data_IF_209027138003
#
_entry.id   IF_209027138003
#
_cell.length_a   1.000
_cell.length_b   1.000
_cell.length_c   1.000
_cell.angle_alpha   90.00
_cell.angle_beta   90.00
_cell.angle_gamma   90.00
#
_symmetry.space_group_name_H-M   'P 1'
#
loop_
_entity.id
_entity.type
_entity.pdbx_description
1 polymer ?
#
# COMPACT_ATOMS: atom_id res chain seq x y z
N UNK A 1 -13.78 9.59 -2.33
CA UNK A 1 -12.16 9.56 -2.72
C UNK A 1 -11.83 9.62 -4.00
N UNK A 2 -11.05 10.32 -4.68
CA UNK A 2 -10.52 9.93 -6.14
C UNK A 2 -10.12 8.51 -6.46
N UNK A 3 -10.42 8.03 -7.40
CA UNK A 3 -10.06 6.75 -7.42
C UNK A 3 -8.69 6.52 -7.40
N UNK A 4 -8.30 6.62 -8.13
CA UNK A 4 -6.57 6.84 -8.01
C UNK A 4 -5.97 7.06 -6.62
N UNK A 5 -6.54 7.23 -5.36
CA UNK A 5 -6.10 7.29 -4.06
C UNK A 5 -6.75 5.88 -3.68
N UNK A 6 -7.78 5.83 -3.87
CA UNK A 6 -8.67 4.29 -3.18
C UNK A 6 -7.89 3.29 -3.74
N UNK A 7 -7.20 3.58 -5.09
CA UNK A 7 -6.61 2.45 -5.06
C UNK A 7 -5.13 2.17 -5.21
N UNK A 8 -4.25 3.32 -4.47
CA UNK A 8 -3.26 3.52 -4.15
C UNK A 8 -3.36 2.74 -2.80
N UNK A 9 -3.76 3.25 -1.59
CA UNK A 9 -4.49 2.39 -0.66
C UNK A 9 -4.91 1.63 -0.34
N UNK A 10 -5.63 0.61 -1.60
CA UNK A 10 -5.66 -0.61 -1.20
C UNK A 10 -4.73 -1.77 -1.61
N UNK A 11 -3.49 -0.89 -2.78
CA UNK A 11 -2.85 -1.86 -2.88
C UNK A 11 -2.02 -2.04 -2.25
N UNK A 12 -1.41 -0.57 -1.46
CA UNK A 12 -0.45 -0.82 -0.26
C UNK A 12 -0.72 -1.31 0.69
N UNK A 13 -2.00 -1.23 1.45
CA UNK A 13 -2.59 -2.70 2.28
C UNK A 13 -2.62 -3.95 1.67
N UNK A 14 -2.51 -4.21 0.43
CA UNK A 14 -2.68 -5.44 -0.26
C UNK A 14 -1.19 -5.68 0.29
N UNK A 15 -0.10 -5.31 -0.29
CA UNK A 15 1.41 -5.11 -0.20
C UNK A 15 1.65 -5.69 1.20
N UNK A 16 1.33 -4.90 1.90
CA UNK A 16 1.90 -4.98 3.40
C UNK A 16 0.75 -6.12 4.52
N UNK A 17 -0.48 -6.52 3.67
CA UNK A 17 -0.76 -7.76 4.05
C UNK A 17 0.30 -8.94 3.99
N UNK A 18 0.77 -8.87 2.87
CA UNK A 18 1.14 -10.13 2.24
C UNK A 18 2.71 -9.84 2.69
N UNK A 19 3.23 -8.90 2.80
CA UNK A 19 4.78 -9.07 3.41
C UNK A 19 4.64 -9.51 4.99
N UNK A 20 3.23 -9.15 5.53
CA UNK A 20 3.27 -9.63 6.97
C UNK A 20 2.82 -11.04 6.59
N UNK A 21 2.42 -11.67 6.01
CA UNK A 21 2.17 -13.05 5.92
C UNK A 21 3.45 -13.82 4.86
N UNK A 22 4.25 -13.19 4.36
CA UNK A 22 5.62 -14.09 3.62
C UNK A 22 6.66 -13.85 5.22
N UNK A 23 6.28 -12.74 6.07
CA UNK A 23 6.82 -13.06 7.47
C UNK A 23 7.00 -13.97 8.64
N UNK A 24 5.83 -14.49 8.64
CA UNK A 24 4.65 -15.23 9.65
C UNK A 24 4.94 -17.09 8.26
N UNK A 25 5.00 -17.29 7.36
CA UNK A 25 5.44 -18.20 6.43
C UNK A 25 7.05 -18.28 6.17
N UNK A 26 7.56 -17.52 6.71
CA UNK A 26 9.54 -17.30 6.47
C UNK A 26 9.57 -18.27 8.36
N UNK A 27 9.08 -17.41 9.26
CA UNK A 27 9.18 -17.77 10.38
C UNK A 27 8.26 -19.70 10.84
N UNK A 28 7.71 -19.77 10.12
CA UNK A 28 6.69 -21.26 10.31
C UNK A 28 7.77 -22.12 9.74
N UNK A 29 8.86 -21.93 7.92
CA UNK A 29 9.77 -22.63 7.58
C UNK A 29 10.89 -23.12 8.61
N UNK A 30 11.45 -21.82 9.07
CA UNK A 30 12.63 -22.01 10.14
C UNK A 30 12.29 -22.64 10.99
N UNK A 31 10.83 -22.98 11.84
CA UNK A 31 10.60 -24.07 12.62
C UNK A 31 10.56 -25.38 12.46
N UNK A 32 10.18 -25.30 11.26
CA UNK A 32 10.83 -27.20 10.72
C UNK A 32 11.45 -27.35 10.27
N UNK A 33 12.71 -26.49 9.75
CA UNK A 33 14.26 -26.57 9.25
C UNK A 33 14.84 -26.78 10.38
N UNK A 34 14.92 -26.17 11.70
CA UNK A 34 15.99 -25.67 12.41
C UNK A 34 14.91 -25.38 13.80
N UNK A 35 13.93 -25.70 14.25
CA UNK A 35 13.42 -25.59 15.30
C UNK A 35 12.54 -26.84 16.07
N UNK A 36 11.53 -26.33 16.80
CA UNK A 36 10.56 -27.46 17.21
C UNK A 36 10.18 -28.05 16.44
N UNK A 37 9.81 -28.23 15.28
CA UNK A 37 8.95 -29.13 14.13
C UNK A 37 10.03 -29.67 13.63
N UNK A 38 11.46 -29.71 13.51
CA UNK A 38 12.79 -30.17 12.77
C UNK A 38 12.55 -32.37 13.03
N UNK A 39 12.03 -32.45 13.89
CA UNK A 39 11.93 -34.35 13.92
C UNK A 39 11.13 -34.83 13.69
N UNK A 40 9.80 -34.03 13.26
CA UNK A 40 8.28 -34.63 12.61
C UNK A 40 8.73 -34.25 11.09
N UNK A 41 8.89 -35.86 10.58
CA UNK A 41 9.21 -36.46 9.64
C UNK A 41 8.67 -35.38 8.26
N UNK A 42 10.04 -34.99 7.49
CA UNK A 42 9.47 -34.28 6.31
C UNK A 42 9.77 -35.60 5.34
N UNK A 43 9.03 -35.86 5.04
CA UNK A 43 8.51 -36.52 3.26
C UNK A 43 8.62 -35.41 2.63
N UNK A 44 8.63 -35.75 1.32
CA UNK A 44 8.35 -34.74 0.45
C UNK A 44 6.87 -34.12 -0.10
N UNK A 45 5.97 -35.31 0.82
CA UNK A 45 4.11 -34.50 0.87
C UNK A 45 4.22 -33.74 2.13
N UNK A 46 5.48 -33.58 3.14
CA UNK A 46 5.58 -32.84 4.37
C UNK A 46 5.01 -31.76 4.20
N UNK A 47 4.06 -30.93 4.90
CA UNK A 47 3.69 -29.76 5.39
C UNK A 47 4.84 -28.95 5.16
N UNK A 48 6.43 -28.72 6.03
CA UNK A 48 7.37 -28.53 5.24
C UNK A 48 7.65 -28.01 3.87
N UNK A 49 8.44 -28.77 2.68
CA UNK A 49 7.54 -28.49 1.59
C UNK A 49 6.45 -27.39 0.77
N UNK A 50 5.04 -28.15 1.53
CA UNK A 50 3.70 -27.30 1.13
C UNK A 50 4.55 -25.39 1.61
N UNK A 51 4.98 -25.11 3.17
CA UNK A 51 5.56 -24.04 3.13
C UNK A 51 6.65 -23.56 2.31
N UNK A 52 7.52 -23.98 1.73
CA UNK A 52 8.48 -23.73 0.96
C UNK A 52 7.43 -23.21 -0.54
N UNK A 53 6.21 -23.85 -0.99
CA UNK A 53 5.69 -23.32 -2.46
C UNK A 53 4.76 -22.01 -2.06
N UNK A 54 4.38 -22.03 -0.77
CA UNK A 54 3.39 -20.98 -0.03
C UNK A 54 4.07 -19.82 -0.39
N UNK A 55 5.39 -19.54 0.61
CA UNK A 55 6.51 -18.56 0.00
C UNK A 55 6.40 -18.09 -1.17
N UNK A 56 7.27 -19.15 -2.41
CA UNK A 56 7.14 -18.98 -3.63
C UNK A 56 6.05 -18.41 -4.06
N UNK A 57 4.66 -18.67 -3.94
CA UNK A 57 3.28 -17.97 -4.36
C UNK A 57 3.29 -16.79 -3.51
N UNK A 58 3.74 -16.24 -2.35
CA UNK A 58 3.24 -14.89 -2.03
C UNK A 58 4.84 -14.14 -2.71
N UNK A 59 6.13 -14.44 -2.82
CA UNK A 59 6.83 -13.54 -3.10
C UNK A 59 6.63 -13.37 -4.63
N UNK A 60 5.93 -14.25 -5.66
CA UNK A 60 4.95 -13.97 -6.61
C UNK A 60 4.22 -12.94 -6.69
N UNK A 61 3.33 -12.99 -6.09
CA UNK A 61 2.24 -12.50 -5.55
C UNK A 61 2.66 -10.87 -5.30
N UNK A 62 3.30 -11.02 -4.24
CA UNK A 62 4.42 -9.38 -3.42
C UNK A 62 5.45 -8.80 -5.06
N UNK A 63 5.65 -9.66 -5.54
CA UNK A 63 6.47 -8.59 -6.68
C UNK A 63 5.35 -8.45 -8.02
N UNK A 64 4.55 -8.91 -8.11
CA UNK A 64 3.82 -8.10 -9.44
C UNK A 64 2.88 -7.38 -8.80
N UNK A 65 2.36 -6.91 -7.79
CA UNK A 65 1.87 -6.24 -6.94
C UNK A 65 2.60 -4.50 -6.38
N UNK A 66 4.25 -5.08 -6.31
CA UNK A 66 5.07 -3.60 -6.25
C UNK A 66 4.90 -3.04 -7.58
N UNK A 67 5.27 -3.87 -8.71
CA UNK A 67 5.36 -3.70 -9.92
C UNK A 67 4.16 -2.78 -10.20
N UNK A 68 3.22 -3.22 -9.83
CA UNK A 68 1.89 -2.37 -10.25
C UNK A 68 1.47 -1.26 -9.44
N UNK A 69 2.09 -1.02 -8.13
CA UNK A 69 2.08 -0.22 -7.50
C UNK A 69 2.92 0.98 -7.96
N UNK A 70 4.43 0.29 -8.53
CA UNK A 70 5.45 1.24 -9.61
C UNK A 70 4.59 2.26 -10.72
N UNK A 71 3.61 0.98 -11.46
CA UNK A 71 3.33 1.82 -12.56
C UNK A 71 1.88 3.17 -12.23
N UNK A 72 1.03 2.46 -10.79
CA UNK A 72 0.34 3.54 -10.23
C UNK A 72 0.44 4.69 -9.90
N UNK A 73 1.82 4.55 -8.70
CA UNK A 73 2.89 5.89 -8.96
C UNK A 73 3.48 6.95 -9.86
N UNK A 74 3.89 5.99 -10.80
CA UNK A 74 4.24 6.55 -12.44
C UNK A 74 3.32 7.19 -12.83
N UNK A 75 1.81 6.75 -12.86
CA UNK A 75 0.37 7.35 -13.49
C UNK A 75 0.13 8.58 -12.80
N UNK A 76 0.02 8.48 -11.19
CA UNK A 76 -0.08 9.68 -10.58
C UNK A 76 0.88 10.84 -10.66
N UNK A 77 2.14 10.64 -10.90
CA UNK A 77 2.95 11.59 -10.82
C UNK A 77 2.87 12.34 -12.56
N UNK A 78 2.19 12.10 -13.14
CA UNK A 78 1.50 12.81 -14.61
C UNK A 78 0.68 13.55 -14.27
N UNK A 79 -0.58 13.26 -12.95
CA UNK A 79 -1.38 14.16 -12.94
C UNK A 79 -0.91 16.07 -12.12
N UNK A 80 -1.63 16.84 -13.29
CA UNK A 80 -1.05 18.14 -13.19
C UNK A 80 -2.59 18.43 -11.94
N UNK A 81 -2.41 20.03 -11.71
CA UNK A 81 -3.41 21.08 -10.48
C UNK A 81 -2.58 20.42 -9.15
N UNK A 82 -3.30 21.68 -8.34
CA UNK A 82 -2.87 21.59 -7.16
C UNK A 82 -3.56 20.87 -6.09
N UNK A 83 -4.91 20.61 -6.58
CA UNK A 83 -5.62 19.20 -6.08
C UNK A 83 -4.90 17.91 -5.87
N UNK A 84 -4.40 17.66 -6.99
CA UNK A 84 -3.29 16.06 -6.87
C UNK A 84 -2.57 15.68 -6.73
N UNK A 85 -1.62 17.49 -6.39
CA UNK A 85 -0.44 17.26 -5.87
C UNK A 85 -1.11 17.39 -4.47
N UNK A 86 -1.61 18.16 -3.88
CA UNK A 86 -1.66 18.24 -2.42
C UNK A 86 -1.74 17.10 -1.84
N UNK A 87 -3.24 16.30 -2.48
CA UNK A 87 -3.27 14.31 -2.68
C UNK A 87 -1.96 13.47 -2.47
N UNK A 88 -1.06 14.20 -3.40
CA UNK A 88 0.08 12.74 -3.72
C UNK A 88 1.22 13.35 -2.42
N UNK A 89 1.24 14.62 -2.59
CA UNK A 89 2.32 14.62 -1.39
C UNK A 89 2.03 14.21 0.17
N UNK A 90 0.58 14.72 0.24
CA UNK A 90 0.11 14.42 1.52
C UNK A 90 -0.20 12.72 2.16
N UNK A 91 -0.41 11.97 0.87
CA UNK A 91 -0.89 10.82 1.21
C UNK A 91 -0.09 9.49 0.60
N UNK A 92 0.76 9.95 -0.42
CA UNK A 92 2.27 9.23 -0.92
C UNK A 92 3.22 9.39 -0.53
N UNK A 93 3.66 10.66 -0.63
CA UNK A 93 4.93 11.27 -0.29
C UNK A 93 5.21 11.66 1.14
N UNK A 94 3.85 11.66 2.21
CA UNK A 94 3.95 11.58 3.68
C UNK A 94 4.03 12.81 4.01
N UNK A 95 3.97 13.88 3.47
CA UNK A 95 4.64 15.42 3.82
C UNK A 95 3.20 16.16 4.37
N UNK A 96 3.28 16.90 5.48
CA UNK A 96 2.62 17.65 5.65
C UNK A 96 2.04 18.79 5.19
N UNK A 97 0.86 19.34 5.70
CA UNK A 97 0.54 20.59 4.33
C UNK A 97 1.12 21.70 4.60
N UNK A 98 2.27 22.12 6.05
CA UNK A 98 2.89 23.13 5.90
C UNK A 98 4.55 22.87 4.39
N UNK A 99 4.47 21.46 4.42
CA UNK A 99 5.73 21.87 3.87
C UNK A 99 5.21 21.07 2.30
N UNK A 100 4.02 20.83 1.79
CA UNK A 100 3.70 21.01 0.54
C UNK A 100 2.87 22.69 0.40
N UNK A 101 2.95 23.42 1.34
CA UNK A 101 2.92 24.66 0.93
C UNK A 101 3.69 25.24 0.57
N UNK A 102 5.12 25.07 1.17
CA UNK A 102 6.62 25.19 0.97
C UNK A 102 6.77 24.78 -0.18
N UNK A 103 6.67 23.42 -0.30
CA UNK A 103 7.05 23.11 -1.91
C UNK A 103 6.01 23.43 -3.39
N UNK A 104 4.95 23.70 -2.77
CA UNK A 104 4.42 24.65 -4.03
C UNK A 104 4.38 26.13 -3.79
N UNK A 105 4.92 26.45 -3.36
CA UNK A 105 5.32 28.01 -2.88
C UNK A 105 3.73 28.83 -2.70
N UNK A 106 2.98 28.21 -2.15
CA UNK A 106 1.86 28.86 -1.35
C UNK A 106 1.71 28.76 0.10
N UNK A 107 0.99 29.73 0.22
CA UNK A 107 0.65 29.89 2.05
C UNK A 107 0.06 28.56 2.59
N UNK A 108 0.30 28.31 3.72
CA UNK A 108 -0.03 27.29 4.55
C UNK A 108 -1.44 27.42 4.63
N UNK A 109 -2.21 28.87 5.00
CA UNK A 109 -3.24 28.61 5.06
C UNK A 109 -4.12 28.48 3.42
N UNK A 110 -3.78 28.74 2.56
CA UNK A 110 -3.97 28.81 0.99
C UNK A 110 -4.56 26.82 0.89
N UNK A 111 -3.33 26.10 0.95
CA UNK A 111 -3.12 24.45 1.28
C UNK A 111 -3.97 24.24 2.34
N UNK A 112 -4.39 24.65 3.45
CA UNK A 112 -5.15 24.26 4.74
C UNK A 112 -6.74 24.41 4.49
N UNK A 113 -6.80 25.08 3.64
CA UNK A 113 -8.44 25.81 2.86
C UNK A 113 -8.30 24.43 1.32
N UNK A 114 -7.66 24.64 0.81
CA UNK A 114 -8.03 24.12 -0.33
C UNK A 114 -7.80 22.34 -0.09
N UNK A 115 -7.05 21.89 0.64
CA UNK A 115 -7.05 20.08 1.47
C UNK A 115 -8.92 20.71 2.25
N UNK A 116 -9.15 21.17 2.89
CA UNK A 116 -10.67 21.24 3.21
C UNK A 116 -11.67 20.85 2.04
N UNK A 117 -11.68 21.98 1.27
CA UNK A 117 -12.43 21.90 0.29
C UNK A 117 -12.09 20.47 -0.54
N UNK A 118 -11.37 20.02 -0.79
CA UNK A 118 -11.36 18.64 -1.32
C UNK A 118 -11.92 17.41 -0.65
N UNK A 119 -11.98 17.13 0.92
CA UNK A 119 -12.03 16.69 1.64
C UNK A 119 -13.60 16.79 1.47
N UNK A 120 -14.12 18.03 2.04
CA UNK A 120 -15.69 18.12 1.72
C UNK A 120 -16.46 17.44 1.10
N UNK A 121 -16.09 18.05 -0.30
CA UNK A 121 -16.37 17.48 -1.91
C UNK A 121 -16.32 15.97 -2.03
N UNK A 122 -15.31 15.08 -1.06
CA UNK A 122 -14.95 13.58 -1.30
C UNK A 122 -16.09 13.32 -0.64
N UNK A 123 -16.31 13.56 0.72
CA UNK A 123 -17.61 13.27 1.66
C UNK A 123 -19.09 13.24 1.07
N UNK A 124 -19.00 14.62 0.93
CA UNK A 124 -19.91 14.78 -0.14
C UNK A 124 -20.79 13.79 -1.33
N UNK A 125 -19.51 13.80 -2.20
CA UNK A 125 -19.83 12.50 -3.70
C UNK A 125 -20.36 11.14 -2.86
N UNK A 126 -19.38 10.55 -1.82
CA UNK A 126 -19.47 9.16 -0.78
C UNK A 126 -21.16 9.24 -0.25
N UNK A 127 -21.74 10.21 0.23
CA UNK A 127 -23.21 10.31 0.96
C UNK A 127 -23.61 10.21 -0.15
N UNK A 128 -24.13 10.44 -1.58
CA UNK A 128 -24.68 10.88 -2.18
C UNK A 128 -24.76 9.23 -3.44
N UNK A 129 -23.53 8.35 -3.07
CA UNK A 129 -23.44 7.25 -3.85
C UNK A 129 -23.87 6.27 -2.55
N UNK A 130 -24.42 6.27 -1.78
CA UNK A 130 -25.15 5.51 -0.88
C UNK A 130 -26.27 5.64 -0.95
N UNK A 131 -27.14 6.46 -1.81
CA UNK A 131 -28.78 6.06 -2.80
C UNK A 131 -28.67 5.55 -3.84
#
# INVERSE_FOLDING_TARGET
MFDWLKDYQKLEEEIAYLDYNLDKTKAELKRWISGDLRDVRLTSESEGAKVEGRIEAIEYELAHKMNDMYKLKRLISKFRGLENKILKKKYIDGMTLEEIAESEKYSASHIYQKHAEIMRRIKFAEELTLY
#
